data_IF_324728662244
#
_entry.id   IF_324728662244
#
_cell.length_a   1.000
_cell.length_b   1.000
_cell.length_c   1.000
_cell.angle_alpha   90.00
_cell.angle_beta   90.00
_cell.angle_gamma   90.00
#
_symmetry.space_group_name_H-M   'P 1'
#
loop_
_entity.id
_entity.type
_entity.pdbx_description
1 polymer ?
#
# COMPACT_ATOMS: atom_id res chain seq x y z
N UNK A 1 7.23 6.32 20.04
CA UNK A 1 5.87 4.98 20.26
C UNK A 1 4.48 6.21 20.23
N UNK A 2 5.17 7.78 21.05
CA UNK A 2 3.56 8.71 20.57
C UNK A 2 3.38 8.68 19.49
N UNK A 3 3.90 8.84 18.77
CA UNK A 3 3.94 9.05 17.19
C UNK A 3 3.06 8.38 16.55
N UNK A 4 3.28 6.88 16.40
CA UNK A 4 2.65 5.86 15.91
C UNK A 4 1.38 5.51 16.33
N UNK A 5 1.35 5.93 17.87
CA UNK A 5 0.12 5.46 18.48
C UNK A 5 -0.99 6.71 17.78
N UNK A 6 -0.69 7.70 17.78
CA UNK A 6 -1.77 8.73 17.49
C UNK A 6 -2.07 8.51 16.09
N UNK A 7 -1.00 7.95 15.32
CA UNK A 7 -1.45 7.61 13.48
C UNK A 7 -2.18 6.49 13.75
N UNK A 8 -2.11 5.50 14.48
CA UNK A 8 -3.02 4.45 14.62
C UNK A 8 -4.35 4.24 14.98
N UNK A 9 -4.69 5.51 16.14
CA UNK A 9 -5.67 5.94 16.84
C UNK A 9 -6.46 6.64 16.04
N UNK A 10 -5.81 7.87 15.42
CA UNK A 10 -7.05 8.29 13.98
C UNK A 10 -7.20 7.93 12.93
N UNK A 11 -6.65 6.53 12.64
CA UNK A 11 -6.80 5.74 11.08
C UNK A 11 -7.47 4.47 11.21
N UNK A 12 -7.70 3.74 12.73
CA UNK A 12 -8.07 2.64 12.98
C UNK A 12 -9.48 2.62 13.81
N UNK A 13 -10.01 1.43 13.70
CA UNK A 13 -11.65 1.09 14.34
C UNK A 13 -11.08 -0.10 14.97
N UNK A 14 -12.17 -0.71 16.38
CA UNK A 14 -11.90 -2.07 16.69
C UNK A 14 -12.39 -3.09 16.07
N UNK A 15 -11.75 -4.21 15.62
CA UNK A 15 -12.42 -5.05 14.75
C UNK A 15 -13.15 -5.86 15.61
N UNK A 16 -13.95 -6.92 14.89
CA UNK A 16 -14.87 -7.93 15.44
C UNK A 16 -14.90 -9.12 14.59
N UNK A 17 -13.72 -9.85 14.87
CA UNK A 17 -13.13 -10.89 13.55
C UNK A 17 -11.79 -11.79 14.13
N UNK A 18 -11.51 -12.68 13.61
CA UNK A 18 -10.77 -13.67 13.99
C UNK A 18 -8.96 -13.57 13.70
N UNK A 19 -9.23 -12.74 12.48
CA UNK A 19 -7.63 -11.97 11.94
C UNK A 19 -7.18 -11.24 12.45
N UNK A 20 -5.95 -11.04 12.69
CA UNK A 20 -4.76 -10.92 13.57
C UNK A 20 -3.50 -11.28 12.77
N UNK A 21 -2.73 -9.93 11.98
CA UNK A 21 -2.03 -9.63 11.67
C UNK A 21 -0.76 -9.05 12.62
N UNK A 22 0.90 -9.01 12.68
CA UNK A 22 1.51 -8.82 13.45
C UNK A 22 1.84 -7.42 13.22
N UNK A 23 1.89 -6.64 14.18
CA UNK A 23 2.48 -4.92 13.61
C UNK A 23 3.58 -4.91 13.67
N UNK A 24 4.45 -4.34 12.34
CA UNK A 24 6.16 -3.84 12.06
C UNK A 24 5.74 -2.80 11.97
N UNK A 25 6.83 -1.93 12.63
CA UNK A 25 7.18 -0.24 12.52
C UNK A 25 8.24 -0.30 12.08
N UNK A 26 8.38 0.24 11.15
CA UNK A 26 9.60 1.01 10.11
C UNK A 26 9.71 2.48 10.36
N UNK A 27 11.27 2.60 10.43
CA UNK A 27 11.31 3.67 11.02
C UNK A 27 11.25 4.71 9.47
N UNK A 28 10.25 5.59 9.36
CA UNK A 28 10.59 6.94 8.48
C UNK A 28 11.74 7.10 8.11
N UNK A 29 12.45 8.03 7.00
CA UNK A 29 13.66 8.26 6.23
C UNK A 29 13.37 9.98 7.11
N UNK A 30 11.82 10.24 7.29
CA UNK A 30 11.87 11.77 8.20
C UNK A 30 11.64 11.12 9.52
N UNK A 31 11.82 11.75 10.80
CA UNK A 31 11.44 11.57 11.97
C UNK A 31 10.06 10.95 12.16
N UNK A 32 9.94 10.01 12.66
CA UNK A 32 8.51 9.12 13.07
C UNK A 32 8.70 7.74 12.55
N UNK A 33 7.90 7.12 12.93
CA UNK A 33 7.20 5.70 12.53
C UNK A 33 6.35 5.43 11.48
N UNK A 34 6.42 4.17 10.67
CA UNK A 34 5.05 4.29 9.99
C UNK A 34 4.78 2.45 10.59
N UNK A 35 3.72 2.23 10.88
CA UNK A 35 3.06 1.32 10.83
C UNK A 35 2.80 0.51 9.76
N UNK A 36 3.32 -1.25 9.44
CA UNK A 36 3.02 -1.51 8.29
C UNK A 36 2.64 -2.90 9.08
N UNK A 37 1.72 -3.70 8.50
CA UNK A 37 1.18 -4.96 8.34
C UNK A 37 2.39 -5.80 8.05
N UNK A 38 2.39 -6.70 8.70
CA UNK A 38 3.63 -8.42 8.35
C UNK A 38 2.16 -9.11 7.83
N UNK A 39 2.06 -9.22 6.71
CA UNK A 39 1.12 -9.70 5.79
C UNK A 39 1.79 -10.72 5.07
N UNK A 40 3.13 -11.28 5.29
CA UNK A 40 3.77 -12.41 4.47
C UNK A 40 2.55 -13.56 4.12
N UNK A 41 2.10 -13.50 5.57
CA UNK A 41 0.77 -14.89 4.97
C UNK A 41 -0.22 -14.98 3.93
N UNK A 42 -0.88 -13.62 4.08
CA UNK A 42 -1.99 -13.27 3.42
C UNK A 42 -1.18 -12.85 2.00
N UNK A 43 0.09 -12.53 2.18
CA UNK A 43 0.61 -12.13 0.45
C UNK A 43 1.49 -13.53 -0.31
N UNK A 44 1.71 -14.40 0.43
CA UNK A 44 1.77 -15.81 -0.19
C UNK A 44 0.65 -16.54 -1.55
N UNK A 45 -0.19 -16.47 -1.53
CA UNK A 45 -0.96 -16.27 -2.36
C UNK A 45 -1.03 -15.51 -3.81
N UNK A 46 -0.83 -14.29 -3.49
CA UNK A 46 -1.04 -13.18 -4.69
C UNK A 46 0.16 -12.88 -5.33
N UNK A 47 -0.12 -13.00 -6.65
CA UNK A 47 0.55 -12.41 -7.66
C UNK A 47 0.40 -11.49 -8.32
N UNK A 48 2.11 -10.86 -8.57
CA UNK A 48 2.45 -10.00 -9.03
C UNK A 48 2.26 -9.54 -10.49
N UNK A 49 1.69 -8.35 -10.89
CA UNK A 49 1.22 -8.36 -12.44
C UNK A 49 1.71 -7.30 -13.16
N UNK A 50 3.09 -6.95 -12.93
CA UNK A 50 3.54 -5.58 -13.40
C UNK A 50 4.46 -6.38 -14.05
N UNK A 51 4.79 -6.62 -15.15
CA UNK A 51 5.95 -6.95 -16.22
C UNK A 51 6.53 -5.64 -16.44
N UNK A 52 7.71 -5.11 -15.79
CA UNK A 52 8.41 -3.68 -16.06
C UNK A 52 8.82 -3.56 -17.60
N UNK A 53 8.96 -5.07 -18.43
CA UNK A 53 9.20 -4.28 -19.98
C UNK A 53 8.01 -4.23 -20.62
N UNK A 54 6.70 -4.40 -20.27
CA UNK A 54 5.34 -3.60 -21.05
C UNK A 54 5.63 -1.84 -20.57
N UNK A 55 6.14 -2.30 -19.82
CA UNK A 55 5.76 -0.13 -19.65
C UNK A 55 7.52 0.44 -20.46
N UNK A 56 8.44 -0.23 -20.23
CA UNK A 56 9.61 -0.09 -21.32
C UNK A 56 9.22 0.30 -22.30
N UNK A 57 8.42 -0.88 -23.01
CA UNK A 57 7.94 -0.61 -24.44
C UNK A 57 7.45 0.14 -24.91
N UNK A 58 6.25 0.75 -24.08
CA UNK A 58 5.34 1.83 -23.86
C UNK A 58 6.19 2.99 -24.05
N UNK A 59 7.13 3.03 -23.17
CA UNK A 59 8.09 4.60 -23.12
C UNK A 59 9.38 5.01 -24.13
N UNK A 60 8.71 3.69 -24.86
CA UNK A 60 10.64 4.11 -26.26
C UNK A 60 10.34 4.69 -27.48
N UNK A 61 10.60 5.55 -26.87
CA UNK A 61 10.51 6.90 -27.73
C UNK A 61 10.19 7.89 -27.68
N UNK A 62 9.50 8.16 -26.39
CA UNK A 62 9.04 9.34 -25.20
C UNK A 62 10.74 10.55 -24.95
N UNK A 63 10.57 11.23 -25.48
CA UNK A 63 11.70 12.44 -24.78
C UNK A 63 11.35 13.49 -23.40
N UNK A 64 10.06 13.31 -23.17
CA UNK A 64 9.78 14.18 -21.91
C UNK A 64 9.48 12.76 -21.26
N UNK A 65 9.72 13.03 -19.51
CA UNK A 65 9.14 12.40 -18.50
C UNK A 65 8.96 13.08 -17.78
N UNK A 66 7.60 12.65 -16.67
CA UNK A 66 7.14 13.56 -15.58
C UNK A 66 7.18 12.55 -14.60
N UNK A 67 7.59 12.48 -13.66
CA UNK A 67 7.98 11.86 -12.12
C UNK A 67 6.40 12.26 -10.94
N UNK A 68 5.61 11.65 -11.07
CA UNK A 68 4.34 12.48 -9.60
C UNK A 68 4.68 11.64 -8.59
N UNK A 69 5.17 12.19 -7.52
CA UNK A 69 5.16 11.23 -6.21
C UNK A 69 3.95 11.97 -5.47
N UNK A 70 3.39 10.64 -5.24
CA UNK A 70 1.85 10.72 -4.23
C UNK A 70 2.49 10.87 -3.05
N UNK A 71 1.85 11.58 -1.96
CA UNK A 71 2.19 11.32 -0.85
C UNK A 71 1.32 10.73 0.36
N UNK A 72 1.02 9.61 0.94
CA UNK A 72 0.14 9.22 1.57
C UNK A 72 -0.74 8.35 0.27
N UNK A 73 -0.63 7.81 -0.55
CA UNK A 73 -1.31 7.25 -1.93
C UNK A 73 -2.29 6.05 -1.36
N UNK A 74 -1.46 5.34 -0.70
CA UNK A 74 -1.99 4.06 -0.33
C UNK A 74 -3.55 4.40 0.74
N UNK A 75 -3.16 5.18 1.75
CA UNK A 75 -4.19 5.84 2.63
C UNK A 75 -5.48 6.71 2.36
N UNK A 76 -5.27 6.98 1.00
CA UNK A 76 -6.43 7.49 0.21
C UNK A 76 -7.49 6.52 -0.49
N UNK A 77 -7.04 5.13 -0.61
CA UNK A 77 -7.72 3.92 -1.37
C UNK A 77 -8.36 3.02 -0.23
N UNK A 78 -9.79 3.05 -0.28
CA UNK A 78 -10.27 2.12 1.06
C UNK A 78 -10.36 0.84 0.33
N UNK A 79 -10.28 -0.25 1.21
CA UNK A 79 -10.57 -1.09 1.50
C UNK A 79 -11.97 -1.97 1.26
N UNK A 80 -12.20 -3.10 0.45
CA UNK A 80 -13.59 -3.50 0.19
C UNK A 80 -13.55 -4.24 1.34
N UNK A 81 -15.19 -3.76 2.17
CA UNK A 81 -15.76 -4.11 3.57
C UNK A 81 -15.41 -5.15 3.65
N UNK A 82 -15.36 -6.71 3.10
CA UNK A 82 -15.48 -8.10 3.38
C UNK A 82 -14.03 -8.06 3.63
N UNK A 83 -12.98 -7.09 2.73
CA UNK A 83 -11.52 -7.57 3.00
C UNK A 83 -10.68 -6.84 4.55
N UNK A 84 -11.69 -5.55 5.00
CA UNK A 84 -11.20 -4.87 6.05
C UNK A 84 -10.63 -5.70 7.43
N UNK A 85 -11.44 -6.79 7.24
CA UNK A 85 -11.02 -7.91 8.68
C UNK A 85 -9.61 -8.30 8.62
N UNK A 86 -9.44 -8.51 6.97
CA UNK A 86 -8.22 -9.32 6.72
C UNK A 86 -6.78 -8.38 6.88
N UNK A 87 -6.90 -6.90 7.07
CA UNK A 87 -5.91 -6.02 7.20
C UNK A 87 -6.24 -5.44 8.89
N UNK A 88 -6.74 -6.33 9.47
CA UNK A 88 -6.28 -6.32 11.21
C UNK A 88 -4.89 -6.11 11.67
N UNK A 89 -4.26 -5.36 12.31
CA UNK A 89 -2.83 -5.88 13.04
C UNK A 89 -3.17 -5.74 14.63
N UNK A 90 -2.69 -6.62 15.24
CA UNK A 90 -2.46 -6.56 16.94
C UNK A 90 -1.31 -5.88 16.61
N UNK A 91 -1.45 -5.07 17.51
CA UNK A 91 -0.56 -4.23 18.00
C UNK A 91 -0.39 -4.39 20.14
N UNK A 92 0.75 -3.70 20.69
CA UNK A 92 0.59 -3.93 22.26
C UNK A 92 -0.40 -3.64 22.82
N UNK A 93 -0.91 -2.34 22.05
CA UNK A 93 -2.14 -1.58 22.81
C UNK A 93 -3.39 -2.00 22.16
N UNK A 94 -3.48 -3.62 21.67
CA UNK A 94 -5.02 -4.12 21.03
C UNK A 94 -4.55 -4.05 19.47
N UNK A 95 -6.21 -4.92 19.06
CA UNK A 95 -6.13 -5.00 17.70
C UNK A 95 -7.06 -3.79 17.03
N UNK A 96 -6.45 -3.87 15.72
CA UNK A 96 -6.97 -2.17 15.35
C UNK A 96 -6.89 -2.70 13.74
N UNK A 97 -8.36 -2.12 13.00
CA UNK A 97 -8.60 -2.16 11.48
C UNK A 97 -8.60 -1.29 11.05
N UNK A 98 -7.50 -1.37 9.65
CA UNK A 98 -7.42 -0.18 8.45
C UNK A 98 -8.49 -0.25 7.69
N UNK A 99 -9.46 0.31 7.27
CA UNK A 99 -10.33 0.75 6.30
C UNK A 99 -9.82 1.15 5.42
N UNK A 100 -8.87 2.08 5.05
CA UNK A 100 -7.71 2.04 3.90
C UNK A 100 -6.46 1.07 3.47
N UNK A 101 -6.14 0.88 2.90
CA UNK A 101 -4.63 0.21 2.23
C UNK A 101 -3.67 0.27 3.49
N UNK A 102 -3.40 -0.41 4.00
CA UNK A 102 -2.04 -0.78 4.89
C UNK A 102 -0.85 -0.89 4.17
N UNK A 103 0.48 -0.37 4.61
CA UNK A 103 1.79 -0.61 4.18
C UNK A 103 1.78 -2.15 4.37
N UNK A 104 2.62 -3.01 3.22
CA UNK A 104 2.90 -4.32 3.47
C UNK A 104 2.08 -5.36 2.72
N UNK A 105 1.22 -4.62 2.14
CA UNK A 105 0.15 -5.43 1.41
C UNK A 105 0.75 -5.96 -0.62
N UNK A 106 0.67 -7.01 -0.77
CA UNK A 106 1.39 -7.16 -1.69
C UNK A 106 0.46 -6.85 -2.91
N UNK A 107 -0.79 -6.62 -2.38
CA UNK A 107 -1.98 -6.46 -3.98
C UNK A 107 -2.17 -4.97 -3.37
N UNK A 108 -1.57 -4.11 -2.32
CA UNK A 108 -1.70 -2.72 -2.61
C UNK A 108 -1.11 -1.81 -3.76
N UNK A 109 -0.29 -2.15 -4.37
CA UNK A 109 0.20 -1.03 -5.72
C UNK A 109 -0.45 -1.69 -6.88
N UNK A 110 -1.14 -2.66 -6.68
CA UNK A 110 -1.34 -3.13 -7.84
C UNK A 110 -2.96 -2.65 -7.92
N UNK A 111 -3.86 -2.37 -7.07
CA UNK A 111 -4.85 -2.08 -6.91
C UNK A 111 -4.40 -0.32 -7.21
N UNK A 112 -3.27 0.05 -6.37
CA UNK A 112 -2.81 1.38 -6.75
C UNK A 112 -3.03 1.72 -8.59
N UNK A 113 -2.17 1.44 -8.81
CA UNK A 113 -1.93 0.98 -10.25
C UNK A 113 -3.27 1.14 -11.32
N UNK A 114 -3.77 0.21 -10.99
CA UNK A 114 -5.34 0.27 -11.68
C UNK A 114 -6.25 1.52 -11.19
N UNK A 115 -6.17 2.26 -10.71
CA UNK A 115 -6.45 3.43 -9.89
C UNK A 115 -6.23 4.74 -11.06
N UNK A 116 -4.48 4.23 -10.23
CA UNK A 116 -4.10 6.09 -11.32
C UNK A 116 -4.57 5.84 -13.11
N UNK A 117 -4.60 4.51 -13.67
CA UNK A 117 -4.95 4.10 -14.88
C UNK A 117 -6.17 4.42 -15.10
N UNK A 118 -6.91 4.21 -14.10
CA UNK A 118 -8.16 5.15 -14.24
C UNK A 118 -8.44 6.40 -14.53
N UNK A 119 -7.63 7.06 -13.61
CA UNK A 119 -7.44 8.24 -13.03
C UNK A 119 -6.80 9.13 -15.04
N UNK A 120 -5.85 8.43 -15.57
CA UNK A 120 -5.20 8.72 -17.05
C UNK A 120 -5.48 7.88 -18.04
N UNK A 121 -6.85 7.59 -18.18
CA UNK A 121 -7.58 6.38 -18.90
C UNK A 121 -7.57 7.78 -19.70
N UNK A 122 -7.67 8.04 -20.63
CA UNK A 122 -7.76 8.78 -22.05
C UNK A 122 -6.86 9.54 -22.48
N UNK A 123 -6.10 9.89 -21.65
CA UNK A 123 -4.75 10.35 -22.26
C UNK A 123 -2.97 9.55 -22.30
N UNK A 124 -3.02 9.86 -23.96
CA UNK A 124 -2.76 8.54 -24.80
C UNK A 124 -1.04 9.45 -24.80
N UNK A 125 -0.88 9.87 -23.80
CA UNK A 125 0.73 10.37 -23.72
C UNK A 125 1.14 10.50 -22.52
N UNK A 126 0.17 9.74 -21.31
CA UNK A 126 0.41 9.54 -19.84
C UNK A 126 0.68 7.98 -19.94
N UNK A 127 1.84 7.11 -19.58
CA UNK A 127 2.00 5.92 -18.99
C UNK A 127 2.69 6.00 -17.69
N UNK A 128 1.66 5.48 -16.99
CA UNK A 128 2.01 5.26 -15.15
C UNK A 128 2.78 3.37 -15.49
N UNK A 129 3.54 3.93 -13.68
CA UNK A 129 4.41 2.93 -13.43
C UNK A 129 4.40 3.00 -11.81
N UNK A 130 4.05 2.14 -11.51
CA UNK A 130 4.29 2.05 -9.85
C UNK A 130 5.41 1.27 -9.43
N UNK A 131 6.62 1.60 -9.53
CA UNK A 131 7.86 1.50 -8.55
C UNK A 131 7.55 0.73 -7.21
N UNK A 132 7.07 -0.31 -6.96
CA UNK A 132 6.87 -0.94 -5.84
C UNK A 132 8.04 -1.86 -5.39
N UNK A 133 9.34 -0.68 -4.72
CA UNK A 133 10.34 -1.06 -3.87
C UNK A 133 10.11 -1.05 -2.38
N UNK A 134 8.55 -1.85 -2.18
CA UNK A 134 8.86 -2.07 -0.75
C UNK A 134 10.10 -2.86 -0.65
N UNK A 135 10.82 -2.10 0.60
CA UNK A 135 11.86 -2.84 1.10
C UNK A 135 11.30 -4.61 1.68
N UNK A 136 11.90 -5.33 0.27
CA UNK A 136 11.98 -6.76 0.25
C UNK A 136 12.92 -6.84 2.07
N UNK A 137 12.59 -6.90 2.94
CA UNK A 137 13.17 -7.17 4.14
C UNK A 137 13.59 -8.89 3.74
N UNK A 138 15.11 -8.47 4.13
CA UNK A 138 15.12 -10.17 4.22
C UNK A 138 14.65 -11.17 5.30
#
# INVERSE_FOLDING_TARGET
>A
MRIAKAELEANARFPDGPWASRLHLVPKKTEGWQPCGDYRALNAGQVTVHHIQDFAHRIYGCQVFSVLVLVKAYTQIPVNSDDVLKTVMITPLGLFEFPFMSFGLRSAGQTFQRFIDEVVRGLDFCSVYLDENIGTFP
#
